data_IF_249959239677
#
_entry.id   IF_249959239677
#
_cell.length_a   1.000
_cell.length_b   1.000
_cell.length_c   1.000
_cell.angle_alpha   90.00
_cell.angle_beta   90.00
_cell.angle_gamma   90.00
#
_symmetry.space_group_name_H-M   'P 1'
#
loop_
_entity.id
_entity.type
_entity.pdbx_description
1 polymer ?
#
# COMPACT_ATOMS: atom_id res chain seq x y z
N UNK A 1 10.95 -19.92 0.35
CA UNK A 1 10.02 -19.47 0.85
C UNK A 1 9.56 -19.02 0.15
N UNK A 2 7.59 -18.93 0.68
CA UNK A 2 6.74 -18.57 -0.68
C UNK A 2 7.34 -17.05 -0.90
N UNK A 3 7.00 -16.26 -2.03
CA UNK A 3 6.59 -15.33 -2.91
C UNK A 3 5.83 -14.04 -2.16
N UNK A 4 6.56 -13.39 -1.22
CA UNK A 4 5.55 -12.08 -0.94
C UNK A 4 5.04 -11.86 -1.80
N UNK A 5 3.46 -11.16 -1.55
CA UNK A 5 2.76 -10.17 -2.31
C UNK A 5 2.87 -9.15 -1.38
N UNK A 6 2.76 -7.53 -2.32
CA UNK A 6 2.82 -6.19 -1.88
C UNK A 6 1.62 -5.66 -2.55
N UNK A 7 0.56 -5.03 -1.45
CA UNK A 7 -0.73 -4.28 -1.66
C UNK A 7 -0.51 -3.14 -0.81
N UNK A 8 -1.31 -1.60 -1.75
CA UNK A 8 -1.62 -1.18 -0.96
C UNK A 8 -3.11 -1.27 -0.55
N UNK A 9 -4.00 -0.52 0.53
CA UNK A 9 -5.18 -0.38 1.11
C UNK A 9 -5.46 1.52 1.08
N UNK A 10 -6.51 2.20 0.53
CA UNK A 10 -6.86 3.29 1.62
C UNK A 10 -7.72 2.95 2.17
N UNK A 11 -7.82 3.12 3.36
CA UNK A 11 -9.11 3.01 4.57
C UNK A 11 -9.50 1.87 4.23
N UNK A 12 -8.65 0.78 4.50
CA UNK A 12 -8.92 0.21 4.31
C UNK A 12 -9.22 -0.99 3.21
N UNK A 13 -10.00 -0.42 2.10
CA UNK A 13 -9.80 -1.26 1.11
C UNK A 13 -8.80 -1.09 -0.33
N UNK A 14 -8.26 -2.01 -0.76
CA UNK A 14 -7.18 -2.16 -1.66
C UNK A 14 -7.88 -1.72 -2.70
N UNK A 15 -6.57 -1.06 -2.74
CA UNK A 15 -6.42 -0.02 -3.76
C UNK A 15 -5.91 -0.37 -5.21
N UNK A 16 -4.18 -0.87 -4.48
CA UNK A 16 -4.00 -1.49 -5.88
C UNK A 16 -3.07 -2.89 -5.37
N UNK A 17 -2.58 -3.75 -6.01
CA UNK A 17 -2.16 -4.99 -5.76
C UNK A 17 -1.05 -5.27 -6.96
N UNK A 18 -0.85 -4.60 -8.13
CA UNK A 18 0.28 -4.70 -8.92
C UNK A 18 1.65 -4.32 -8.24
N UNK A 19 2.83 -5.17 -8.01
CA UNK A 19 3.92 -5.19 -7.39
C UNK A 19 5.32 -5.60 -8.33
N UNK A 20 5.98 -5.10 -8.23
CA UNK A 20 6.92 -6.00 -9.07
C UNK A 20 8.14 -6.51 -8.44
N UNK A 21 8.58 -7.34 -9.03
CA UNK A 21 10.02 -8.30 -8.38
C UNK A 21 11.24 -7.22 -9.08
N UNK A 22 11.79 -6.52 -8.46
CA UNK A 22 13.02 -5.49 -8.96
C UNK A 22 14.26 -6.61 -8.85
N UNK A 23 15.60 -6.49 -9.55
CA UNK A 23 16.08 -7.49 -9.53
C UNK A 23 17.12 -8.08 -8.28
N UNK A 24 16.44 -8.80 -7.78
CA UNK A 24 17.19 -9.28 -6.13
C UNK A 24 16.11 -9.94 -5.28
N UNK A 25 16.22 -9.55 -4.02
CA UNK A 25 14.89 -10.40 -3.30
C UNK A 25 14.34 -8.93 -2.52
N UNK A 26 13.68 -8.26 -3.30
CA UNK A 26 13.27 -7.01 -2.65
C UNK A 26 11.86 -6.73 -3.96
N UNK A 27 10.39 -6.39 -3.56
CA UNK A 27 9.25 -6.55 -3.79
C UNK A 27 8.57 -5.38 -3.91
N UNK A 28 8.43 -4.46 -4.43
CA UNK A 28 8.53 -3.15 -4.55
C UNK A 28 6.33 -3.18 -5.13
N UNK A 29 5.59 -2.07 -4.21
CA UNK A 29 4.59 -1.84 -4.93
C UNK A 29 4.49 -0.18 -4.96
N UNK A 30 4.66 0.61 -6.02
CA UNK A 30 4.68 2.05 -5.75
C UNK A 30 3.23 2.18 -6.30
N UNK A 31 2.86 2.76 -5.23
CA UNK A 31 1.24 3.57 -5.12
C UNK A 31 1.62 5.41 -5.73
N UNK A 32 0.95 5.53 -7.16
CA UNK A 32 1.11 6.53 -7.81
C UNK A 32 -0.24 7.57 -7.61
N UNK A 33 -0.37 8.20 -6.89
CA UNK A 33 -1.88 9.44 -6.50
C UNK A 33 -1.72 10.78 -7.41
N UNK A 34 -2.71 10.61 -8.74
CA UNK A 34 -2.90 11.88 -9.26
C UNK A 34 -4.25 11.90 -9.95
N UNK A 35 -4.72 13.20 -9.65
CA UNK A 35 -4.96 14.01 -8.93
C UNK A 35 -5.25 13.75 -7.61
N UNK A 36 -4.53 14.49 -6.29
CA UNK A 36 -4.96 14.62 -4.77
C UNK A 36 -6.10 15.54 -4.39
N UNK A 37 -7.10 15.18 -3.67
CA UNK A 37 -8.61 15.97 -3.28
C UNK A 37 -8.97 16.43 -2.16
N UNK A 38 -9.45 17.21 -1.94
CA UNK A 38 -9.95 17.78 -0.38
C UNK A 38 -10.88 16.44 0.53
N UNK A 39 -11.33 15.27 -0.78
CA UNK A 39 -11.75 14.51 0.13
C UNK A 39 -11.06 13.68 0.50
N UNK A 40 -9.49 13.51 0.14
CA UNK A 40 -8.45 12.47 0.73
C UNK A 40 -7.93 12.99 1.64
N UNK A 41 -8.08 14.26 2.31
CA UNK A 41 -7.68 14.44 3.94
C UNK A 41 -8.56 13.39 4.70
N UNK A 42 -7.08 13.13 5.49
CA UNK A 42 -7.07 11.99 6.54
C UNK A 42 -6.91 10.91 5.89
N UNK A 43 -7.04 10.12 4.56
CA UNK A 43 -7.07 9.29 4.29
C UNK A 43 -6.24 8.31 5.07
N UNK A 44 -6.11 7.25 5.24
CA UNK A 44 -5.20 6.19 5.99
C UNK A 44 -4.50 5.09 4.86
N UNK A 45 -3.37 6.01 4.24
CA UNK A 45 -2.65 4.62 3.58
C UNK A 45 -2.06 3.40 4.26
N UNK A 46 -2.30 2.30 3.98
CA UNK A 46 -1.57 1.02 4.41
C UNK A 46 -0.62 0.12 2.87
N UNK A 47 0.45 -0.34 3.44
CA UNK A 47 1.85 -1.34 2.95
C UNK A 47 0.84 -2.21 3.30
N UNK A 48 0.60 -3.48 2.79
CA UNK A 48 0.35 -4.68 3.22
C UNK A 48 0.98 -5.69 2.32
N UNK A 49 1.97 -6.46 3.37
CA UNK A 49 2.76 -7.28 2.74
C UNK A 49 2.41 -9.07 3.40
N UNK A 50 1.57 -9.51 2.23
CA UNK A 50 1.55 -10.70 2.62
C UNK A 50 2.25 -12.33 2.28
N UNK A 51 3.12 -13.02 2.94
CA UNK A 51 3.52 -14.09 2.52
C UNK A 51 3.02 -15.24 2.51
N UNK A 52 2.04 -15.76 3.34
CA UNK A 52 0.73 -16.86 3.08
C UNK A 52 -0.38 -16.36 3.82
N UNK A 53 -1.33 -17.42 3.55
CA UNK A 53 -2.89 -16.77 4.54
C UNK A 53 -2.80 -17.97 5.32
N UNK A 54 -1.59 -18.36 6.20
CA UNK A 54 -1.78 -18.97 6.89
C UNK A 54 -1.33 -18.17 8.29
N UNK A 55 -0.88 -16.72 8.05
CA UNK A 55 -0.55 -15.57 9.18
C UNK A 55 -1.23 -14.05 8.92
N UNK A 56 -1.38 -13.74 9.60
CA UNK A 56 -1.75 -12.11 9.31
C UNK A 56 -0.48 -11.53 8.45
N UNK A 57 -1.28 -10.57 7.56
CA UNK A 57 -0.01 -9.68 6.70
C UNK A 57 0.90 -8.81 7.50
N UNK A 58 1.69 -8.50 7.30
CA UNK A 58 2.68 -6.99 7.60
C UNK A 58 2.54 -6.10 7.33
N UNK A 59 1.75 -4.99 7.83
CA UNK A 59 0.95 -3.66 7.51
C UNK A 59 2.19 -2.79 8.11
N UNK A 60 2.28 -1.47 6.99
CA UNK A 60 2.94 -0.55 7.52
C UNK A 60 1.88 0.78 7.22
N UNK A 61 1.33 1.62 8.12
CA UNK A 61 0.04 2.66 7.35
C UNK A 61 0.96 4.13 7.68
N UNK A 62 0.64 5.05 6.68
CA UNK A 62 0.40 6.81 6.93
C UNK A 62 -0.39 7.39 6.67
N UNK A 63 -0.95 8.19 7.21
CA UNK A 63 -1.96 9.26 7.19
C UNK A 63 -1.75 10.42 6.18
N UNK A 64 -2.90 10.73 5.36
CA UNK A 64 -2.67 11.81 4.66
C UNK A 64 -3.00 13.08 5.15
N UNK A 65 -2.28 14.29 5.29
CA UNK A 65 -2.91 15.21 5.57
C UNK A 65 -2.50 16.72 4.53
N UNK A 66 -3.54 17.30 4.06
CA UNK A 66 -3.60 18.24 3.09
C UNK A 66 -4.07 19.41 3.26
N UNK A 67 -2.83 20.19 3.43
CA UNK A 67 -2.75 22.26 3.53
C UNK A 67 -3.64 22.81 2.06
N UNK A 68 -5.39 22.66 2.53
CA UNK A 68 -6.22 23.01 1.42
C UNK A 68 -6.29 24.67 1.78
N UNK A 69 -5.46 25.51 1.17
CA UNK A 69 -5.35 27.38 1.23
C UNK A 69 -6.50 27.33 0.21
#
# INVERSE_FOLDING_TARGET
KPQPMVRWLINGRVKDEEYENNAGDVIENRLTLQPINRSDLGSNFTCEARNTDLVDPKETSISLDLNCK
#
